data_IF_986662970313
#
_entry.id   IF_986662970313
#
_cell.length_a   1.000
_cell.length_b   1.000
_cell.length_c   1.000
_cell.angle_alpha   90.00
_cell.angle_beta   90.00
_cell.angle_gamma   90.00
#
_symmetry.space_group_name_H-M   'P 1'
#
loop_
_entity.id
_entity.type
_entity.pdbx_description
1 polymer ?
#
# COMPACT_ATOMS: atom_id res chain seq x y z
N UNK A 1 -13.43 -24.02 34.22
CA UNK A 1 -14.30 -22.46 34.63
C UNK A 1 -13.75 -21.91 33.52
N UNK A 2 -14.79 -21.91 32.36
CA UNK A 2 -14.22 -21.08 31.11
C UNK A 2 -15.03 -19.43 31.43
N UNK A 3 -13.73 -18.82 31.43
CA UNK A 3 -14.23 -17.27 31.11
C UNK A 3 -15.29 -16.57 30.08
N UNK A 4 -16.60 -16.46 30.53
CA UNK A 4 -17.72 -15.58 29.83
C UNK A 4 -17.13 -14.82 29.26
N UNK A 5 -16.40 -13.70 29.17
CA UNK A 5 -15.74 -12.76 28.76
C UNK A 5 -14.57 -12.53 27.57
N UNK A 6 -14.70 -13.60 27.04
CA UNK A 6 -13.33 -13.86 26.20
C UNK A 6 -14.26 -13.80 25.03
N UNK A 7 -14.31 -12.07 24.64
CA UNK A 7 -14.63 -11.62 23.10
C UNK A 7 -13.87 -12.32 22.43
N UNK A 8 -15.25 -13.41 21.07
CA UNK A 8 -14.42 -14.08 20.57
C UNK A 8 -14.31 -13.71 19.45
N UNK A 9 -12.90 -13.09 19.13
CA UNK A 9 -12.22 -12.25 18.09
C UNK A 9 -12.29 -12.88 16.43
N UNK A 10 -12.75 -13.21 15.62
CA UNK A 10 -13.04 -13.79 14.37
C UNK A 10 -12.26 -13.01 13.46
N UNK A 11 -11.39 -11.54 13.51
CA UNK A 11 -9.96 -10.70 12.63
C UNK A 11 -9.40 -10.92 13.46
N UNK A 12 -7.76 -11.15 13.03
CA UNK A 12 -6.69 -10.97 13.32
C UNK A 12 -6.30 -9.41 12.86
N UNK A 13 -5.56 -8.86 13.69
CA UNK A 13 -4.72 -7.37 12.91
C UNK A 13 -3.70 -7.94 12.63
N UNK A 14 -3.22 -7.49 11.35
CA UNK A 14 -2.01 -7.87 10.54
C UNK A 14 -1.08 -7.31 12.14
N UNK A 15 0.01 -8.27 12.34
CA UNK A 15 0.94 -7.86 13.44
C UNK A 15 2.30 -7.17 12.72
N UNK A 16 3.12 -6.63 13.29
CA UNK A 16 4.68 -6.56 12.68
C UNK A 16 5.00 -7.56 12.44
N UNK A 17 5.79 -9.04 12.46
CA UNK A 17 5.84 -9.73 12.06
C UNK A 17 5.36 -10.49 11.18
N UNK A 18 3.96 -9.49 10.00
CA UNK A 18 3.65 -10.22 9.16
C UNK A 18 4.07 -9.38 8.01
N UNK A 19 4.61 -8.04 8.52
CA UNK A 19 5.12 -6.71 8.04
C UNK A 19 6.72 -6.98 7.83
N UNK A 20 7.30 -7.86 8.80
CA UNK A 20 8.94 -8.31 8.71
C UNK A 20 9.28 -9.45 7.66
N UNK A 21 8.29 -9.90 7.34
CA UNK A 21 8.24 -10.80 6.30
C UNK A 21 8.44 -10.38 4.72
N UNK A 22 7.82 -9.03 4.47
CA UNK A 22 8.29 -8.79 3.50
C UNK A 22 9.76 -8.19 3.60
N UNK A 23 9.75 -8.59 2.35
CA UNK A 23 11.97 -8.67 1.39
C UNK A 23 12.23 -7.10 1.78
N UNK A 24 11.36 -5.97 1.87
CA UNK A 24 11.84 -4.39 1.93
C UNK A 24 11.53 -3.61 3.29
N UNK A 25 10.78 -4.54 4.14
CA UNK A 25 9.33 -3.94 5.21
C UNK A 25 10.61 -2.74 6.48
N UNK A 26 11.84 -3.45 6.51
CA UNK A 26 12.89 -2.59 7.86
C UNK A 26 13.41 -1.51 7.26
N UNK A 27 13.42 -0.74 5.82
CA UNK A 27 14.20 0.01 5.44
C UNK A 27 13.73 1.47 4.74
N UNK A 28 13.53 2.66 5.34
CA UNK A 28 13.22 3.57 5.21
C UNK A 28 14.57 4.41 4.65
N UNK A 29 15.69 3.36 4.78
CA UNK A 29 17.17 3.46 4.37
C UNK A 29 17.54 4.24 2.64
N UNK A 30 16.55 3.89 2.37
CA UNK A 30 16.76 4.15 0.64
C UNK A 30 16.06 5.40 0.17
N UNK A 31 15.47 6.50 1.12
CA UNK A 31 14.93 7.68 0.46
C UNK A 31 16.05 8.70 1.19
N UNK A 32 16.64 8.82 2.23
CA UNK A 32 17.12 10.14 3.15
C UNK A 32 18.77 9.60 2.78
N UNK A 33 18.89 10.07 1.75
CA UNK A 33 20.45 9.83 1.32
C UNK A 33 20.98 10.52 -0.43
N UNK A 34 22.20 10.67 -0.27
CA UNK A 34 22.70 11.38 -1.83
C UNK A 34 22.80 10.21 -2.60
N UNK A 35 21.75 10.52 -3.33
CA UNK A 35 21.27 9.90 -4.92
C UNK A 35 22.55 10.48 -5.93
N UNK A 36 23.47 9.43 -6.52
CA UNK A 36 24.80 9.66 -6.83
C UNK A 36 24.38 9.58 -8.70
N UNK A 37 22.93 9.73 -8.93
CA UNK A 37 22.47 9.81 -10.55
C UNK A 37 21.36 9.01 -10.98
N UNK A 38 20.72 8.45 -12.16
CA UNK A 38 19.89 8.41 -12.97
C UNK A 38 19.80 6.17 -12.09
N UNK A 39 20.82 5.78 -11.90
CA UNK A 39 21.05 4.44 -11.89
C UNK A 39 20.27 4.02 -10.06
N UNK A 40 20.70 5.26 -9.52
CA UNK A 40 20.22 4.90 -8.08
C UNK A 40 18.68 5.33 -7.77
N UNK A 41 17.91 6.31 -9.03
CA UNK A 41 16.48 6.98 -8.87
C UNK A 41 15.88 5.72 -9.21
N UNK A 42 16.44 4.93 -10.50
CA UNK A 42 15.58 3.54 -10.75
C UNK A 42 15.70 2.73 -10.32
N UNK A 43 16.68 2.02 -9.25
CA UNK A 43 16.59 1.50 -8.56
C UNK A 43 16.03 1.44 -7.07
N UNK A 44 16.02 2.49 -6.41
CA UNK A 44 15.09 2.89 -5.52
C UNK A 44 13.25 2.88 -5.90
N UNK A 45 13.06 3.30 -7.02
CA UNK A 45 11.64 3.16 -7.76
C UNK A 45 11.15 1.93 -7.82
N UNK A 46 12.02 0.39 -8.66
CA UNK A 46 12.02 -0.12 -8.63
C UNK A 46 11.82 -0.70 -6.93
N UNK A 47 12.34 -0.79 -6.21
CA UNK A 47 12.19 -0.73 -4.70
C UNK A 47 10.85 -0.01 -4.42
N UNK A 48 9.94 0.92 -4.68
CA UNK A 48 9.18 1.23 -3.76
C UNK A 48 8.04 0.07 -5.00
N UNK A 49 7.87 0.21 -6.00
CA UNK A 49 6.86 -0.71 -6.55
C UNK A 49 7.12 -2.38 -6.21
N UNK A 50 8.30 -3.27 -5.82
CA UNK A 50 8.40 -4.31 -5.23
C UNK A 50 7.44 -4.33 -3.47
N UNK A 51 8.04 -3.37 -3.26
CA UNK A 51 7.33 -3.22 -1.59
C UNK A 51 5.97 -2.74 -1.90
N UNK A 52 5.23 -1.93 -2.54
CA UNK A 52 4.21 -1.94 -3.11
C UNK A 52 3.00 -3.32 -3.36
N UNK A 53 3.83 -4.27 -4.51
CA UNK A 53 3.09 -5.33 -4.80
C UNK A 53 3.13 -6.32 -3.84
N UNK A 54 4.31 -6.85 -2.84
CA UNK A 54 4.40 -7.35 -1.87
C UNK A 54 3.13 -6.66 -0.43
N UNK A 55 2.62 -5.46 -0.53
CA UNK A 55 2.00 -5.17 0.46
C UNK A 55 0.44 -4.89 0.00
N UNK A 56 0.15 -5.13 -1.50
CA UNK A 56 -0.97 -5.75 -2.02
C UNK A 56 -1.37 -7.15 -1.81
N UNK A 57 0.00 -8.02 -2.13
CA UNK A 57 -0.34 -9.71 -1.66
C UNK A 57 -0.74 -9.98 -0.51
N UNK A 58 0.29 -9.30 0.41
CA UNK A 58 -0.35 -9.44 1.92
C UNK A 58 -1.39 -9.05 2.48
N UNK A 59 -2.17 -8.03 2.16
CA UNK A 59 -3.44 -7.44 2.19
C UNK A 59 -4.72 -8.09 1.46
N UNK A 60 -4.04 -8.89 0.18
CA UNK A 60 -4.90 -10.08 -0.54
C UNK A 60 -4.75 -11.44 0.65
N UNK A 61 -3.92 -11.78 0.98
CA UNK A 61 -3.66 -13.47 1.68
C UNK A 61 -3.85 -13.19 3.12
N UNK A 62 -3.89 -11.58 4.13
CA UNK A 62 -4.21 -11.94 5.48
C UNK A 62 -5.14 -11.15 5.87
N UNK A 63 -5.73 -10.24 4.79
CA UNK A 63 -6.74 -9.59 5.06
C UNK A 63 -8.38 -9.81 4.62
N UNK A 64 -8.06 -9.44 3.61
CA UNK A 64 -9.09 -10.24 2.14
C UNK A 64 -9.59 -11.71 2.67
N UNK A 65 -9.07 -12.71 2.61
CA UNK A 65 -9.26 -13.55 3.35
C UNK A 65 -9.74 -14.08 4.44
N UNK A 66 -9.35 -13.43 5.42
CA UNK A 66 -10.48 -13.01 6.73
C UNK A 66 -11.82 -12.56 6.60
N UNK A 67 -11.77 -11.44 5.97
CA UNK A 67 -12.81 -10.25 5.87
C UNK A 67 -13.98 -10.80 4.54
N UNK A 68 -13.65 -11.80 4.02
CA UNK A 68 -14.53 -13.05 2.97
C UNK A 68 -14.91 -13.84 3.95
N UNK A 69 -14.25 -14.80 4.80
CA UNK A 69 -14.62 -15.45 5.95
C UNK A 69 -15.83 -15.72 6.50
N UNK A 70 -16.32 -16.55 7.04
CA UNK A 70 -17.34 -16.62 8.57
C UNK A 70 -16.56 -15.54 9.58
N UNK A 71 -17.31 -14.75 10.26
CA UNK A 71 -18.84 -14.63 10.17
C UNK A 71 -19.12 -13.49 9.13
N UNK A 72 -18.08 -12.74 8.53
CA UNK A 72 -18.29 -11.49 7.48
C UNK A 72 -19.32 -11.90 6.37
N UNK A 73 -18.66 -12.69 5.89
CA UNK A 73 -19.65 -13.01 4.20
C UNK A 73 -21.29 -13.25 4.68
N UNK A 74 -21.39 -13.29 5.95
CA UNK A 74 -22.87 -12.95 6.42
C UNK A 74 -23.45 -11.69 6.43
N UNK A 75 -22.31 -10.54 6.22
CA UNK A 75 -22.59 -8.81 6.26
C UNK A 75 -23.53 -8.47 4.89
N UNK A 76 -24.79 -7.62 5.00
CA UNK A 76 -24.35 -7.25 4.14
C UNK A 76 -23.77 -6.82 2.48
N UNK A 77 -22.93 -6.52 2.85
CA UNK A 77 -21.66 -5.29 2.69
C UNK A 77 -20.24 -6.51 2.65
N UNK A 78 -19.34 -6.23 1.98
CA UNK A 78 -18.11 -7.11 1.84
C UNK A 78 -16.97 -5.72 1.78
N UNK A 79 -15.54 -6.69 2.16
CA UNK A 79 -14.30 -5.73 1.90
C UNK A 79 -14.28 -6.72 0.66
N UNK A 80 -13.54 -5.95 -0.43
CA UNK A 80 -13.24 -6.28 -1.54
C UNK A 80 -11.98 -5.17 -2.05
N UNK A 81 -11.07 -6.20 -2.83
CA UNK A 81 -9.68 -5.55 -4.03
C UNK A 81 -10.42 -4.62 -4.91
N UNK A 82 -10.00 -3.47 -5.39
CA UNK A 82 -10.79 -2.44 -6.34
C UNK A 82 -9.09 -2.37 -7.19
N UNK A 83 -9.04 -2.66 -8.46
CA UNK A 83 -7.75 -2.72 -9.08
C UNK A 83 -8.08 -1.56 -10.01
N UNK A 84 -6.63 -0.41 -10.21
CA UNK A 84 -6.84 0.93 -10.65
C UNK A 84 -5.91 0.49 -12.13
N UNK A 85 -5.95 1.45 -13.15
CA UNK A 85 -5.14 1.49 -14.05
C UNK A 85 -3.87 2.24 -13.87
N UNK A 86 -3.34 2.60 -12.68
CA UNK A 86 -2.06 2.51 -12.61
C UNK A 86 -1.44 1.21 -11.44
N UNK A 87 -2.30 0.33 -12.13
CA UNK A 87 -0.75 -1.11 -11.38
C UNK A 87 -1.59 -0.95 -9.67
N UNK A 88 -2.10 -0.64 -9.24
CA UNK A 88 -2.37 -0.34 -7.76
C UNK A 88 -3.62 -0.76 -7.41
N UNK A 89 -3.83 -1.94 -6.42
CA UNK A 89 -5.50 -2.40 -6.12
C UNK A 89 -5.32 -1.30 -4.13
N UNK A 90 -6.29 -1.29 -4.11
CA UNK A 90 -7.15 -0.94 -3.28
C UNK A 90 -8.45 -2.01 -2.22
N UNK A 91 -8.10 -1.87 -1.35
CA UNK A 91 -8.92 -2.49 0.07
C UNK A 91 -10.15 -1.73 -0.24
N UNK A 92 -11.67 -1.85 -0.16
CA UNK A 92 -12.97 -0.84 -0.47
C UNK A 92 -13.99 -1.88 -0.09
N UNK A 93 -14.77 -1.02 1.14
CA UNK A 93 -16.44 -1.66 1.19
C UNK A 93 -17.18 -1.34 0.05
N UNK A 94 -18.00 -2.75 -0.33
CA UNK A 94 -18.62 -2.90 -1.15
C UNK A 94 -19.94 -3.44 -0.99
N UNK A 95 -21.20 -3.39 -1.26
CA UNK A 95 -22.08 -4.22 -1.47
C UNK A 95 -22.09 -5.51 -2.60
N UNK A 96 -22.12 -6.82 -1.97
CA UNK A 96 -21.99 -7.84 -2.83
C UNK A 96 -22.69 -8.30 -4.13
N UNK A 97 -23.93 -7.05 -4.61
CA UNK A 97 -24.45 -6.95 -5.80
C UNK A 97 -23.28 -5.90 -6.90
N UNK A 98 -22.57 -5.20 -6.43
CA UNK A 98 -21.37 -4.07 -6.47
C UNK A 98 -22.31 -2.87 -6.93
N UNK A 99 -23.67 -2.69 -6.75
CA UNK A 99 -24.37 -1.44 -6.41
C UNK A 99 -23.93 -0.30 -5.63
N UNK A 100 -23.55 -0.52 -4.91
CA UNK A 100 -22.57 0.48 -4.07
C UNK A 100 -21.22 0.01 -3.95
N UNK A 101 -20.36 1.30 -3.32
CA UNK A 101 -19.46 1.15 -2.91
C UNK A 101 -19.01 2.64 -1.72
N UNK A 102 -17.47 1.91 -0.88
CA UNK A 102 -17.37 3.32 -0.18
C UNK A 102 -17.38 3.14 1.52
N UNK A 103 -16.96 3.92 2.11
CA UNK A 103 -16.74 3.68 3.52
C UNK A 103 -18.67 4.05 4.01
N UNK A 104 -19.27 4.71 3.66
CA UNK A 104 -20.53 5.07 4.04
C UNK A 104 -21.17 3.66 4.56
N UNK A 105 -21.33 2.69 3.51
CA UNK A 105 -21.23 1.21 3.63
C UNK A 105 -21.48 0.51 4.89
N UNK A 106 -19.87 0.75 5.36
CA UNK A 106 -19.59 0.58 6.84
C UNK A 106 -20.15 1.16 8.13
N UNK A 107 -20.01 2.66 7.37
CA UNK A 107 -20.65 3.49 8.99
C UNK A 107 -22.32 3.62 9.08
N UNK A 108 -22.44 3.00 7.29
CA UNK A 108 -23.99 2.09 8.17
C UNK A 108 -24.63 0.88 8.47
N UNK A 109 -23.38 0.05 8.51
CA UNK A 109 -23.24 -1.55 9.34
C UNK A 109 -22.82 -1.30 10.46
N UNK A 110 -22.40 -0.08 10.76
CA UNK A 110 -21.84 0.53 12.22
C UNK A 110 -23.34 1.17 13.01
N UNK A 111 -23.88 2.02 12.57
CA UNK A 111 -24.56 2.35 12.88
C UNK A 111 -26.22 1.02 13.21
N UNK A 112 -26.16 0.55 12.29
CA UNK A 112 -27.24 -0.68 12.51
C UNK A 112 -27.38 -1.51 13.95
N UNK A 113 -28.88 -1.02 14.41
CA UNK A 113 -28.82 -2.03 15.49
C UNK A 113 -28.97 -3.68 15.10
N UNK A 114 -28.77 -4.33 13.94
CA UNK A 114 -29.44 -5.37 13.89
C UNK A 114 -27.66 -5.99 13.45
N UNK A 115 -26.77 -5.08 13.58
CA UNK A 115 -25.28 -5.56 13.54
C UNK A 115 -25.01 -5.95 15.12
N UNK A 116 -24.43 -7.36 14.58
CA UNK A 116 -24.00 -8.33 15.97
C UNK A 116 -22.89 -7.39 17.00
N UNK A 117 -22.84 -7.29 18.04
CA UNK A 117 -21.96 -6.18 19.25
C UNK A 117 -21.09 -6.59 18.80
N UNK A 118 -20.76 -8.25 19.08
CA UNK A 118 -19.82 -8.87 19.35
C UNK A 118 -18.98 -8.61 18.07
N UNK A 119 -19.45 -8.33 16.81
CA UNK A 119 -18.89 -8.01 15.59
C UNK A 119 -18.17 -6.27 15.41
N UNK A 120 -18.38 -5.55 16.14
CA UNK A 120 -18.22 -4.41 16.11
C UNK A 120 -16.46 -3.99 16.34
N UNK A 121 -16.13 -4.61 17.24
CA UNK A 121 -14.69 -4.21 17.47
C UNK A 121 -14.03 -5.02 16.03
N UNK A 122 -14.52 -5.87 15.72
CA UNK A 122 -13.69 -6.41 14.41
C UNK A 122 -14.01 -5.90 13.80
N UNK A 123 -15.18 -5.36 13.11
CA UNK A 123 -15.54 -4.46 12.15
C UNK A 123 -14.47 -3.48 11.96
N UNK A 124 -14.02 -2.84 13.19
CA UNK A 124 -13.48 -1.23 13.61
C UNK A 124 -12.24 -1.79 13.35
N UNK A 125 -11.82 -2.67 13.75
CA UNK A 125 -10.26 -3.23 13.69
C UNK A 125 -10.19 -3.50 11.94
N UNK A 126 -10.82 -4.44 10.79
CA UNK A 126 -11.06 -4.36 9.71
C UNK A 126 -10.68 -3.11 8.53
N UNK A 127 -11.56 -2.03 9.45
CA UNK A 127 -11.75 -0.34 8.66
C UNK A 127 -10.27 0.27 9.09
N UNK A 128 -9.77 -0.06 10.55
CA UNK A 128 -8.00 0.29 10.81
C UNK A 128 -6.76 -0.28 9.70
N UNK A 129 -7.28 -1.22 9.40
CA UNK A 129 -6.68 -2.19 8.82
C UNK A 129 -6.43 -1.99 7.12
N UNK A 130 -8.05 -1.55 6.58
CA UNK A 130 -8.21 -1.17 5.76
C UNK A 130 -7.24 -0.07 5.14
N UNK A 131 -7.45 1.39 6.34
CA UNK A 131 -7.01 2.68 5.72
C UNK A 131 -5.25 2.90 6.01
N UNK A 132 -4.83 1.87 6.69
CA UNK A 132 -3.61 1.45 6.70
C UNK A 132 -2.51 1.21 5.84
N UNK A 133 -3.44 0.11 5.33
CA UNK A 133 -2.79 -0.77 3.77
C UNK A 133 -2.91 0.28 2.91
N UNK A 134 -4.07 0.66 2.38
CA UNK A 134 -4.20 1.52 1.56
C UNK A 134 -3.73 2.95 1.53
N UNK A 135 -3.38 3.66 2.65
CA UNK A 135 -2.32 4.76 2.44
C UNK A 135 -0.98 3.98 2.29
N UNK A 136 -0.41 3.42 2.95
CA UNK A 136 0.82 2.39 2.42
C UNK A 136 1.21 1.97 0.88
N UNK A 137 0.21 2.24 0.62
CA UNK A 137 0.09 1.66 -0.77
C UNK A 137 0.31 2.69 -1.78
N UNK A 138 -0.71 3.27 -1.76
CA UNK A 138 -0.46 4.66 -2.36
C UNK A 138 0.47 6.07 -1.78
N UNK A 139 1.39 5.50 -0.83
CA UNK A 139 2.63 6.16 -0.73
C UNK A 139 3.85 5.80 -1.21
N UNK A 140 3.90 4.09 -1.54
CA UNK A 140 4.85 3.83 -1.89
C UNK A 140 4.83 3.26 -3.52
N UNK A 141 3.59 3.66 -4.55
CA UNK A 141 3.18 4.16 -5.61
C UNK A 141 3.76 5.24 -5.88
N UNK A 142 3.16 6.40 -4.85
CA UNK A 142 3.85 7.93 -5.30
C UNK A 142 5.03 8.12 -5.51
N UNK A 143 5.93 7.52 -4.43
CA UNK A 143 7.67 7.35 -4.34
C UNK A 143 8.09 7.02 -5.52
N UNK A 144 8.06 5.82 -5.56
CA UNK A 144 8.10 4.71 -7.07
C UNK A 144 8.55 5.58 -8.31
N UNK A 145 6.78 6.50 -8.36
CA UNK A 145 6.70 7.22 -9.51
C UNK A 145 6.93 8.30 -9.04
N UNK A 146 7.55 9.17 -8.44
CA UNK A 146 8.56 10.51 -8.23
C UNK A 146 9.82 10.05 -8.53
N UNK A 147 10.50 8.98 -8.10
CA UNK A 147 11.71 8.40 -8.43
C UNK A 147 11.52 7.98 -9.67
N UNK A 148 11.14 7.44 -10.79
CA UNK A 148 11.26 7.25 -11.67
C UNK A 148 11.13 8.76 -12.73
N UNK A 149 10.16 9.28 -12.50
CA UNK A 149 10.13 11.13 -12.68
C UNK A 149 11.70 11.48 -12.82
N UNK A 150 12.51 11.30 -11.40
CA UNK A 150 13.61 12.41 -11.31
C UNK A 150 14.99 11.61 -11.81
N UNK A 151 14.76 10.32 -12.07
CA UNK A 151 15.72 9.07 -12.95
C UNK A 151 15.97 10.14 -14.23
N UNK A 152 14.86 10.20 -14.50
CA UNK A 152 14.71 10.80 -16.49
C UNK A 152 15.01 11.84 -16.15
N UNK A 153 15.05 12.88 -15.35
CA UNK A 153 15.22 14.42 -15.19
C UNK A 153 16.65 14.42 -14.93
N UNK A 154 17.56 13.07 -14.22
CA UNK A 154 18.79 12.96 -14.09
C UNK A 154 19.55 12.62 -15.14
N UNK A 155 19.02 11.98 -16.06
CA UNK A 155 19.48 11.71 -17.49
C UNK A 155 19.38 12.75 -18.18
N UNK A 156 18.52 13.59 -18.84
CA UNK A 156 18.58 14.90 -19.43
C UNK A 156 19.63 15.44 -19.07
N UNK A 157 19.77 16.16 -17.56
CA UNK A 157 21.27 16.58 -16.84
C UNK A 157 22.49 15.88 -17.41
N UNK A 158 22.16 14.59 -17.46
CA UNK A 158 23.70 14.44 -17.88
C UNK A 158 24.00 14.36 -19.16
N UNK A 159 22.89 14.21 -19.93
CA UNK A 159 23.09 14.62 -21.50
C UNK A 159 23.37 15.58 -21.53
N UNK A 160 22.66 16.77 -20.99
CA UNK A 160 22.85 17.93 -21.39
C UNK A 160 24.49 18.47 -20.65
N UNK A 161 25.17 18.16 -20.16
CA UNK A 161 26.25 18.00 -19.46
C UNK A 161 27.41 17.29 -20.52
N UNK A 162 27.20 16.00 -20.88
CA UNK A 162 27.90 15.38 -22.06
C UNK A 162 27.96 16.18 -23.71
N UNK A 163 26.69 16.48 -23.51
CA UNK A 163 26.65 17.29 -24.76
C UNK A 163 27.68 18.88 -24.59
N UNK A 164 27.47 19.80 -23.71
CA UNK A 164 28.65 20.50 -23.32
C UNK A 164 30.31 20.19 -23.77
N UNK A 165 30.61 19.14 -22.95
CA UNK A 165 31.92 18.48 -22.48
C UNK A 165 32.19 18.61 -24.00
N UNK A 166 31.75 17.72 -24.85
CA UNK A 166 31.97 17.19 -26.19
C UNK A 166 32.28 18.14 -27.19
N UNK A 167 30.99 19.67 -26.93
CA UNK A 167 31.64 20.64 -27.85
C UNK A 167 32.40 21.41 -27.28
N UNK A 168 33.24 21.66 -26.26
CA UNK A 168 34.45 22.59 -25.18
C UNK A 168 35.57 21.49 -25.96
N UNK A 169 36.65 22.78 -26.53
CA UNK A 169 37.80 22.09 -26.79
C UNK A 169 38.86 21.69 -25.70
N UNK A 170 39.34 20.56 -26.09
CA UNK A 170 40.48 19.79 -24.95
C UNK A 170 41.03 20.84 -23.93
N UNK A 171 41.62 22.00 -24.37
CA UNK A 171 42.22 22.89 -23.76
C UNK A 171 41.36 23.87 -23.03
N UNK A 172 40.41 23.70 -22.79
CA UNK A 172 39.47 24.26 -21.43
C UNK A 172 38.85 23.07 -20.83
N UNK A 173 38.92 22.07 -20.61
CA UNK A 173 38.28 21.39 -19.84
C UNK A 173 38.81 20.80 -18.63
N UNK A 174 40.58 21.28 -18.48
CA UNK A 174 41.08 21.43 -17.21
C UNK A 174 40.98 22.52 -16.87
N UNK A 175 40.87 23.48 -16.76
CA UNK A 175 40.91 24.93 -15.91
C UNK A 175 39.82 25.01 -14.83
#
# INVERSE_FOLDING_TARGET
MIDPNRDTRYFRPLQQTAFMKLEHAGSQKGLLKPFKGKGDLEAWASQCFAMRDELMDLAQRQVLQQAVGHPFHLLPIELAQQTTGAGTAFLRWRKHDRSAMGVALWQELMASTSTPVNLLADLHAIELQRITLNMQISLLHTLGRQAQECASKAAEAEDAYLRRLKSTPPAMRDR
#
